data_IF_409966236165
#
_entry.id   IF_409966236165
#
_cell.length_a   1.000
_cell.length_b   1.000
_cell.length_c   1.000
_cell.angle_alpha   90.00
_cell.angle_beta   90.00
_cell.angle_gamma   90.00
#
_symmetry.space_group_name_H-M   'P 1'
#
loop_
_entity.id
_entity.type
_entity.pdbx_description
1 polymer ?
#
# COMPACT_ATOMS: atom_id res chain seq x y z
N UNK A 1 25.25 2.80 -11.13
CA UNK A 1 23.76 2.53 -10.70
C UNK A 1 22.51 2.54 -11.87
N UNK A 2 21.87 1.54 -12.54
CA UNK A 2 20.36 2.16 -13.76
C UNK A 2 19.75 2.82 -12.91
N UNK A 3 19.26 3.97 -14.14
CA UNK A 3 18.01 5.47 -13.92
C UNK A 3 17.01 4.04 -13.18
N UNK A 4 16.07 5.03 -12.17
CA UNK A 4 15.10 4.84 -11.19
C UNK A 4 14.15 5.22 -12.59
N UNK A 5 13.09 4.27 -13.03
CA UNK A 5 12.00 4.42 -14.08
C UNK A 5 10.48 4.18 -13.47
N UNK A 6 10.08 3.44 -11.85
CA UNK A 6 9.07 3.44 -11.76
C UNK A 6 9.18 3.63 -10.15
N UNK A 7 8.40 4.60 -9.48
CA UNK A 7 8.28 4.62 -7.97
C UNK A 7 6.78 3.52 -7.69
N UNK A 8 7.27 2.52 -6.79
CA UNK A 8 5.74 2.61 -6.42
C UNK A 8 5.50 2.55 -4.83
N UNK A 9 4.38 3.06 -4.69
CA UNK A 9 3.89 3.60 -3.34
C UNK A 9 2.70 2.72 -2.49
N UNK A 10 2.91 2.13 -1.50
CA UNK A 10 1.63 2.22 -0.88
C UNK A 10 0.51 3.06 -0.83
N UNK A 11 -0.68 3.30 -0.37
CA UNK A 11 -1.70 4.35 -0.01
C UNK A 11 -1.61 4.84 1.18
N UNK A 12 -2.28 3.85 2.36
CA UNK A 12 -2.90 3.94 4.02
C UNK A 12 -1.07 3.94 4.65
N UNK A 13 -1.21 4.98 5.35
CA UNK A 13 -0.43 5.07 5.86
C UNK A 13 1.15 5.85 5.18
N UNK A 14 1.20 5.61 4.07
CA UNK A 14 2.55 6.09 3.16
C UNK A 14 1.72 7.17 1.90
N UNK A 15 0.61 7.00 1.21
CA UNK A 15 0.54 8.48 0.27
C UNK A 15 -0.69 8.93 0.68
N UNK A 16 -1.45 8.56 1.88
CA UNK A 16 -2.55 9.11 2.29
C UNK A 16 -1.90 8.98 4.23
N UNK A 17 -2.37 9.79 4.74
CA UNK A 17 -2.14 10.18 6.13
C UNK A 17 -3.63 8.91 6.58
N UNK A 18 -2.89 7.98 7.38
CA UNK A 18 -3.80 6.82 8.43
C UNK A 18 -3.75 7.38 9.90
N UNK A 19 -4.79 7.93 10.39
CA UNK A 19 -4.84 7.64 11.73
C UNK A 19 -5.55 6.34 12.34
N UNK A 20 -5.42 5.53 12.27
CA UNK A 20 -5.68 4.03 12.76
C UNK A 20 -7.34 4.33 12.24
N UNK A 21 -7.97 4.40 11.07
CA UNK A 21 -8.98 4.82 10.68
C UNK A 21 -9.34 3.14 9.83
N UNK A 22 -8.48 2.36 9.21
CA UNK A 22 -8.43 1.12 8.81
C UNK A 22 -8.42 0.46 9.92
N UNK A 23 -8.15 -0.01 10.99
CA UNK A 23 -7.44 -0.55 12.44
C UNK A 23 -9.10 -0.27 12.98
N UNK A 24 -9.28 1.02 13.00
CA UNK A 24 -11.11 1.37 13.77
C UNK A 24 -11.89 0.35 12.75
N UNK A 25 -11.93 0.40 11.42
CA UNK A 25 -13.28 0.38 10.67
C UNK A 25 -12.94 -1.66 10.86
N UNK A 26 -12.01 -1.74 11.13
CA UNK A 26 -11.98 -3.85 10.95
C UNK A 26 -12.06 -4.42 12.30
N UNK A 27 -11.87 -3.20 13.31
CA UNK A 27 -12.18 -3.83 14.37
C UNK A 27 -13.91 -3.57 15.31
N UNK A 28 -14.49 -2.75 13.91
CA UNK A 28 -15.76 -2.27 14.29
C UNK A 28 -16.73 -3.36 13.98
N UNK A 29 -16.26 -4.09 12.73
CA UNK A 29 -16.65 -4.94 11.70
C UNK A 29 -16.61 -6.29 12.95
N UNK A 30 -15.12 -6.74 12.81
CA UNK A 30 -14.93 -7.69 14.07
C UNK A 30 -16.00 -7.82 14.72
N UNK A 31 -15.52 -6.67 15.59
CA UNK A 31 -16.66 -6.92 16.65
C UNK A 31 -18.22 -7.40 16.46
N UNK A 32 -19.36 -6.26 15.51
CA UNK A 32 -20.43 -6.47 15.07
C UNK A 32 -20.70 -8.11 14.50
N UNK A 33 -19.70 -8.88 14.30
CA UNK A 33 -19.66 -9.84 13.83
C UNK A 33 -19.68 -10.90 14.40
N UNK A 34 -18.65 -10.71 15.38
CA UNK A 34 -18.81 -11.35 16.30
C UNK A 34 -17.44 -12.02 16.86
N UNK A 35 -17.08 -11.90 15.80
CA UNK A 35 -15.31 -12.04 16.09
C UNK A 35 -14.24 -11.27 17.33
N UNK A 36 -13.79 -11.69 18.22
CA UNK A 36 -12.67 -11.05 19.00
C UNK A 36 -11.37 -11.18 18.62
N UNK A 37 -10.59 -9.74 18.11
CA UNK A 37 -9.06 -9.91 18.14
C UNK A 37 -8.74 -8.75 18.79
N UNK A 38 -7.75 -8.38 19.18
CA UNK A 38 -6.53 -7.89 19.98
C UNK A 38 -6.19 -6.80 18.70
N UNK A 39 -5.85 -5.30 19.35
CA UNK A 39 -5.45 -4.74 18.35
C UNK A 39 -4.15 -4.43 17.97
N UNK A 40 -3.31 -5.20 18.88
CA UNK A 40 -2.08 -5.90 18.18
C UNK A 40 -1.89 -6.69 17.15
N UNK A 41 -3.00 -7.71 17.26
CA UNK A 41 -3.16 -8.34 15.78
C UNK A 41 -3.90 -8.32 14.96
N UNK A 42 -4.59 -7.17 14.99
CA UNK A 42 -4.82 -6.01 13.71
C UNK A 42 -3.79 -5.79 13.11
N UNK A 43 -2.61 -4.80 13.94
CA UNK A 43 -1.76 -3.91 13.67
C UNK A 43 -0.75 -4.79 12.77
N UNK A 44 -0.44 -5.86 13.29
CA UNK A 44 0.54 -6.92 12.81
C UNK A 44 0.16 -7.55 11.43
N UNK A 45 -1.46 -7.26 10.79
CA UNK A 45 -2.04 -7.82 9.60
C UNK A 45 -2.35 -6.79 8.90
N UNK A 46 -1.22 -5.58 8.78
CA UNK A 46 -1.59 -4.31 8.24
C UNK A 46 -1.11 -4.13 6.68
N UNK A 47 -1.78 -3.71 5.75
CA UNK A 47 -1.12 -4.03 4.95
C UNK A 47 -1.46 -5.01 3.76
N UNK A 48 -2.29 -6.10 4.57
CA UNK A 48 -2.59 -7.47 3.95
C UNK A 48 -3.63 -7.31 3.25
N UNK A 49 -4.41 -8.17 2.29
CA UNK A 49 -6.08 -8.79 2.02
C UNK A 49 -7.34 -8.40 2.66
N UNK A 50 -7.98 -7.52 3.41
CA UNK A 50 -8.69 -7.63 4.30
C UNK A 50 -10.10 -8.82 4.53
N UNK A 51 -10.11 -9.40 3.35
CA UNK A 51 -10.70 -10.66 2.96
C UNK A 51 -10.00 -11.87 3.56
N UNK A 52 -8.65 -11.67 3.15
CA UNK A 52 -7.49 -12.62 3.78
C UNK A 52 -7.06 -13.07 5.13
N UNK A 53 -7.25 -11.22 6.06
CA UNK A 53 -7.46 -11.17 7.03
C UNK A 53 -8.43 -11.50 8.21
N UNK A 54 -9.61 -11.77 7.65
CA UNK A 54 -11.12 -12.50 8.43
C UNK A 54 -10.89 -13.49 7.87
N UNK A 55 -10.48 -14.41 6.48
CA UNK A 55 -10.48 -15.62 6.78
C UNK A 55 -9.42 -16.02 7.90
N UNK A 56 -8.30 -15.76 7.45
CA UNK A 56 -7.04 -16.55 8.92
C UNK A 56 -7.77 -16.34 10.23
N UNK A 57 -8.15 -15.12 10.56
CA UNK A 57 -8.61 -15.12 12.27
C UNK A 57 -9.49 -15.88 12.31
N UNK A 58 -11.08 -15.98 11.50
CA UNK A 58 -11.99 -17.00 11.40
C UNK A 58 -11.70 -18.24 11.55
N UNK A 59 -10.58 -18.63 10.55
CA UNK A 59 -9.76 -20.07 11.19
C UNK A 59 -9.04 -20.55 12.28
N UNK A 60 -8.33 -19.28 12.90
CA UNK A 60 -7.98 -19.66 13.86
C UNK A 60 -8.91 -19.99 14.78
N UNK A 61 -9.82 -19.17 15.21
CA UNK A 61 -11.33 -19.69 15.77
C UNK A 61 -11.92 -20.80 15.86
N UNK A 62 -12.28 -20.97 14.54
CA UNK A 62 -13.25 -22.27 14.08
C UNK A 62 -12.77 -23.73 13.65
N UNK A 63 -11.40 -23.26 13.34
CA UNK A 63 -10.94 -24.52 12.99
C UNK A 63 -11.21 -24.52 11.21
N UNK A 64 -10.46 -24.61 10.41
CA UNK A 64 -9.78 -24.82 8.87
C UNK A 64 -10.72 -25.46 8.41
N UNK A 65 -11.65 -27.01 8.72
CA UNK A 65 -12.88 -27.58 8.36
C UNK A 65 -14.00 -27.30 8.50
N UNK A 66 -14.26 -26.13 9.40
CA UNK A 66 -15.59 -25.74 9.79
C UNK A 66 -16.63 -25.19 8.93
N UNK A 67 -17.48 -25.72 8.98
CA UNK A 67 -18.64 -25.58 7.50
C UNK A 67 -19.06 -24.14 7.48
N UNK A 68 -19.63 -23.63 8.75
CA UNK A 68 -20.00 -22.01 8.93
C UNK A 68 -18.64 -20.95 8.07
N UNK A 69 -17.50 -21.46 8.47
CA UNK A 69 -15.97 -20.60 8.00
C UNK A 69 -16.16 -19.65 6.79
N UNK A 70 -16.85 -20.24 6.11
CA UNK A 70 -16.88 -19.09 4.60
C UNK A 70 -18.32 -18.33 5.37
N UNK A 71 -19.06 -18.18 5.87
CA UNK A 71 -20.22 -17.52 5.73
C UNK A 71 -20.16 -16.62 7.13
N UNK A 72 -19.08 -16.95 7.87
CA UNK A 72 -18.55 -15.74 8.79
C UNK A 72 -17.41 -14.58 8.37
N UNK A 73 -16.56 -15.54 7.37
CA UNK A 73 -15.70 -14.37 6.37
C UNK A 73 -16.63 -14.01 5.63
N UNK A 74 -17.67 -14.30 4.80
CA UNK A 74 -18.37 -13.09 4.25
C UNK A 74 -19.24 -12.06 4.58
N UNK A 75 -19.32 -12.66 6.09
CA UNK A 75 -20.25 -11.65 6.77
C UNK A 75 -19.32 -10.50 7.46
N UNK A 76 -18.08 -10.68 7.59
CA UNK A 76 -17.28 -10.02 8.63
C UNK A 76 -16.75 -9.40 7.49
N UNK A 77 -16.38 -9.45 6.23
CA UNK A 77 -15.80 -8.74 5.09
C UNK A 77 -16.55 -8.02 4.53
N UNK A 78 -18.12 -8.38 4.18
CA UNK A 78 -19.06 -7.66 3.84
C UNK A 78 -19.15 -6.37 4.60
N UNK A 79 -19.51 -6.37 6.21
CA UNK A 79 -19.83 -5.04 6.64
C UNK A 79 -18.54 -4.47 7.22
N UNK A 80 -17.02 -5.10 6.94
CA UNK A 80 -16.42 -3.98 7.07
C UNK A 80 -16.18 -3.35 6.04
N UNK A 81 -16.57 -3.83 4.50
CA UNK A 81 -16.83 -3.08 3.52
C UNK A 81 -17.58 -1.85 3.45
N UNK A 82 -19.10 -2.23 3.83
CA UNK A 82 -19.80 -1.03 4.10
C UNK A 82 -19.52 0.27 5.25
N UNK A 83 -18.57 -0.39 6.23
CA UNK A 83 -18.10 0.45 7.11
C UNK A 83 -17.14 1.80 6.48
N UNK A 84 -16.11 1.10 5.69
CA UNK A 84 -14.89 0.86 5.14
C UNK A 84 -15.19 2.51 4.00
N UNK A 85 -16.21 1.94 3.09
CA UNK A 85 -16.70 3.09 2.27
C UNK A 85 -17.79 3.67 2.67
N UNK A 86 -18.37 3.64 3.69
CA UNK A 86 -19.23 4.87 4.38
C UNK A 86 -17.86 5.94 4.93
N UNK A 87 -16.77 4.80 5.66
CA UNK A 87 -16.07 6.10 5.89
C UNK A 87 -14.96 7.23 4.91
N UNK A 88 -14.92 6.73 4.03
CA UNK A 88 -13.83 6.91 3.15
C UNK A 88 -15.11 7.82 1.76
N UNK A 89 -16.24 7.95 2.39
CA UNK A 89 -17.33 8.93 1.54
C UNK A 89 -17.55 9.49 2.18
N UNK A 90 -17.40 9.77 3.55
CA UNK A 90 -17.80 10.63 4.29
C UNK A 90 -16.45 11.46 5.02
N UNK A 91 -15.55 11.16 5.67
CA UNK A 91 -14.67 11.81 6.52
C UNK A 91 -13.40 12.58 5.23
N UNK A 92 -12.28 13.63 5.83
CA UNK A 92 -11.07 13.77 5.16
C UNK A 92 -10.57 12.81 4.53
N UNK A 93 -10.26 13.13 3.53
CA UNK A 93 -9.01 12.39 2.58
C UNK A 93 -7.37 13.30 2.44
N UNK A 94 -6.84 12.90 2.78
CA UNK A 94 -5.55 14.23 3.08
C UNK A 94 -4.51 13.11 2.76
N UNK A 95 -3.46 13.60 1.51
CA UNK A 95 -2.14 13.08 1.54
C UNK A 95 -1.04 13.25 2.14
N UNK A 96 -0.14 12.35 2.61
CA UNK A 96 0.94 12.13 3.65
C UNK A 96 1.87 13.26 3.61
N UNK A 97 2.82 14.15 4.45
CA UNK A 97 3.70 14.83 4.44
C UNK A 97 4.46 14.55 3.30
N UNK A 98 4.67 15.41 2.16
CA UNK A 98 6.11 15.18 1.08
C UNK A 98 5.31 14.91 0.23
N UNK A 99 4.01 14.05 -0.19
CA UNK A 99 3.76 12.80 -1.05
C UNK A 99 3.35 14.00 -2.12
N UNK A 100 2.40 15.38 -2.28
CA UNK A 100 2.36 16.16 -3.78
C UNK A 100 4.16 16.44 -3.84
N UNK A 101 4.97 16.59 -3.61
CA UNK A 101 5.82 16.79 -3.67
C UNK A 101 6.98 16.12 -4.37
N UNK A 102 6.87 15.02 -3.32
CA UNK A 102 7.48 13.57 -4.84
C UNK A 102 7.46 13.11 -5.64
N UNK A 103 5.65 13.37 -5.74
CA UNK A 103 5.10 13.03 -6.97
C UNK A 103 5.37 13.82 -8.24
N UNK A 104 5.85 15.49 -7.88
CA UNK A 104 5.86 16.79 -8.48
C UNK A 104 7.65 16.35 -9.03
N UNK A 105 8.21 16.32 -7.92
CA UNK A 105 10.00 15.49 -8.02
C UNK A 105 9.84 14.34 -9.56
N UNK A 106 8.71 13.37 -9.22
CA UNK A 106 9.66 11.90 -9.73
C UNK A 106 9.12 12.64 -11.42
N UNK A 107 7.59 13.01 -11.52
CA UNK A 107 6.95 13.80 -12.57
C UNK A 107 8.26 14.66 -13.86
N UNK A 108 8.97 15.68 -12.90
CA UNK A 108 10.34 16.39 -13.15
C UNK A 108 11.16 15.67 -13.79
N UNK A 109 11.45 14.14 -13.61
CA UNK A 109 12.59 13.68 -13.56
C UNK A 109 11.84 12.81 -14.71
N UNK A 110 10.84 12.01 -15.08
CA UNK A 110 10.17 11.70 -15.71
C UNK A 110 9.86 9.79 -15.28
N UNK A 111 10.08 9.73 -13.95
CA UNK A 111 9.99 8.62 -13.37
C UNK A 111 8.31 8.21 -12.90
N UNK A 112 7.98 7.10 -13.87
CA UNK A 112 6.50 6.81 -13.43
C UNK A 112 6.23 6.12 -11.80
N UNK A 113 4.79 6.56 -11.81
CA UNK A 113 4.04 6.69 -10.02
C UNK A 113 3.25 5.63 -10.36
N UNK A 114 3.45 4.36 -9.81
CA UNK A 114 2.56 3.32 -9.16
C UNK A 114 1.67 3.27 -8.01
N UNK A 115 0.23 3.25 -7.83
CA UNK A 115 0.00 3.38 -6.43
C UNK A 115 -0.46 1.59 -6.40
N UNK A 116 0.09 1.01 -4.94
CA UNK A 116 -0.23 -0.59 -4.56
C UNK A 116 -1.42 -0.30 -3.58
N UNK A 117 -2.01 -1.33 -3.07
CA UNK A 117 -3.00 -1.16 -2.12
C UNK A 117 -2.94 -2.38 -1.61
N UNK A 118 -3.86 -2.73 -0.41
CA UNK A 118 -4.22 -3.77 0.25
C UNK A 118 -6.05 -3.76 0.22
N UNK A 119 -6.30 -2.49 -0.30
CA UNK A 119 -7.50 -2.24 -0.77
C UNK A 119 -7.86 -2.95 -1.74
N UNK A 120 -9.88 -3.28 -1.76
CA UNK A 120 -10.51 -3.92 -2.89
C UNK A 120 -10.19 -2.50 -3.65
N UNK A 121 -10.75 -2.83 -5.19
CA UNK A 121 -10.71 -2.27 -6.38
C UNK A 121 -11.95 -0.44 -5.74
N UNK A 122 -13.06 -1.19 -5.28
CA UNK A 122 -14.23 -0.13 -5.04
C UNK A 122 -13.79 0.75 -4.01
N UNK A 123 -13.12 0.79 -3.30
CA UNK A 123 -12.12 1.69 -1.82
C UNK A 123 -11.73 2.50 -2.48
N UNK A 124 -10.58 1.57 -3.47
CA UNK A 124 -9.74 2.33 -3.76
C UNK A 124 -10.39 3.38 -4.94
N UNK A 125 -11.28 3.24 -5.51
CA UNK A 125 -11.90 4.36 -6.40
C UNK A 125 -12.39 5.40 -5.74
N UNK A 126 -13.07 4.91 -4.43
CA UNK A 126 -13.72 6.41 -4.05
C UNK A 126 -12.37 7.34 -3.26
N UNK A 127 -11.39 6.45 -2.73
CA UNK A 127 -10.23 7.28 -2.22
C UNK A 127 -9.62 8.51 -3.21
N UNK A 128 -9.36 7.59 -4.58
CA UNK A 128 -8.47 8.22 -5.53
C UNK A 128 -9.75 9.43 -6.37
N UNK A 129 -10.92 8.83 -6.70
CA UNK A 129 -11.98 9.99 -6.51
C UNK A 129 -11.93 11.42 -6.40
N UNK A 130 -11.61 11.01 -4.73
CA UNK A 130 -11.88 12.19 -3.75
C UNK A 130 -10.62 13.04 -3.63
N UNK A 131 -9.64 12.18 -3.76
CA UNK A 131 -8.37 13.22 -4.15
C UNK A 131 -7.87 13.99 -5.70
N UNK A 132 -9.12 13.59 -6.26
CA UNK A 132 -9.02 14.08 -7.93
C UNK A 132 -7.78 12.93 -8.44
N UNK A 133 -7.31 11.97 -7.98
CA UNK A 133 -6.19 11.18 -8.58
C UNK A 133 -6.46 10.16 -9.52
N UNK A 134 -8.05 9.77 -9.65
CA UNK A 134 -8.81 9.01 -10.74
C UNK A 134 -8.40 9.85 -12.42
N UNK A 135 -8.11 11.16 -11.99
CA UNK A 135 -8.10 12.05 -13.11
C UNK A 135 -7.10 11.69 -14.90
N UNK A 136 -8.04 11.71 -16.03
CA UNK A 136 -6.80 11.05 -16.53
C UNK A 136 -6.80 9.28 -16.85
N UNK A 137 -6.79 8.68 -15.47
CA UNK A 137 -6.87 6.94 -16.09
C UNK A 137 -8.04 6.91 -16.60
N UNK A 138 -7.27 5.42 -17.25
CA UNK A 138 -8.55 4.62 -18.15
C UNK A 138 -9.13 3.46 -17.16
N UNK A 139 -10.04 2.99 -17.66
CA UNK A 139 -10.95 1.81 -16.99
C UNK A 139 -10.19 0.80 -16.64
N UNK A 140 -8.80 1.28 -16.92
CA UNK A 140 -7.95 -0.32 -16.18
C UNK A 140 -6.87 0.36 -15.02
N UNK A 141 -7.36 1.78 -14.82
CA UNK A 141 -6.78 2.72 -13.75
C UNK A 141 -5.02 2.47 -14.33
N UNK A 142 -5.14 3.08 -15.60
CA UNK A 142 -3.92 2.96 -16.40
C UNK A 142 -3.88 4.45 -16.83
N UNK A 143 -2.75 5.51 -16.36
CA UNK A 143 -2.69 6.87 -17.15
C UNK A 143 -1.57 6.78 -17.99
N UNK A 144 -1.01 7.97 -18.69
CA UNK A 144 -0.01 8.16 -19.46
C UNK A 144 0.79 9.36 -18.46
N UNK A 145 1.69 9.37 -19.33
CA UNK A 145 2.94 10.96 -18.52
C UNK A 145 2.49 11.77 -18.38
N UNK A 146 1.45 12.40 -18.37
CA UNK A 146 0.78 13.54 -17.94
C UNK A 146 -0.44 13.54 -17.04
N UNK A 147 -1.07 12.55 -16.23
CA UNK A 147 -1.93 12.31 -15.34
C UNK A 147 -0.74 12.18 -14.11
N UNK A 148 -1.38 12.45 -13.09
CA UNK A 148 -0.70 12.72 -11.76
C UNK A 148 -0.38 11.17 -11.04
N UNK A 149 -0.74 9.77 -11.42
CA UNK A 149 -0.13 8.45 -10.98
C UNK A 149 -0.49 7.63 -12.62
N UNK A 150 0.21 7.00 -12.86
CA UNK A 150 0.32 6.22 -14.15
C UNK A 150 0.01 4.67 -14.06
N UNK A 151 -0.37 3.85 -12.89
CA UNK A 151 -0.62 2.67 -12.60
C UNK A 151 -1.74 2.66 -10.67
N UNK A 152 -2.53 2.27 -11.27
CA UNK A 152 -3.49 2.31 -9.27
C UNK A 152 -3.98 0.88 -9.52
N UNK A 153 -3.38 -0.05 -8.61
CA UNK A 153 -3.33 -1.76 -8.45
C UNK A 153 -4.11 -2.10 -6.84
N UNK A 154 -5.58 -2.47 -7.02
CA UNK A 154 -5.74 -2.84 -5.60
C UNK A 154 -5.65 -4.15 -5.50
N UNK A 155 -5.76 -4.73 -4.09
CA UNK A 155 -5.69 -6.09 -3.94
C UNK A 155 -6.38 -6.86 -4.42
N UNK A 156 -7.70 -7.11 -4.87
CA UNK A 156 -8.63 -7.80 -5.56
C UNK A 156 -8.55 -8.27 -6.95
N UNK A 157 -7.24 -7.29 -7.59
CA UNK A 157 -6.96 -7.88 -8.89
C UNK A 157 -5.21 -8.01 -9.09
N UNK A 158 -4.94 -8.81 -8.42
CA UNK A 158 -3.93 -9.84 -8.34
C UNK A 158 -4.13 -11.25 -7.55
N UNK A 159 -3.48 -12.17 -8.17
CA UNK A 159 -3.72 -13.59 -7.89
C UNK A 159 -3.99 -13.44 -6.19
N UNK A 160 -2.91 -13.13 -5.65
CA UNK A 160 -2.39 -12.86 -3.83
C UNK A 160 -2.05 -11.41 -3.94
N UNK A 161 -2.65 -10.75 -2.67
CA UNK A 161 -2.30 -9.62 -2.47
C UNK A 161 -0.83 -9.81 -1.77
N UNK A 162 -0.35 -8.96 -1.18
CA UNK A 162 1.28 -8.31 -0.09
C UNK A 162 1.29 -10.11 1.33
N UNK A 163 2.21 -10.57 1.29
CA UNK A 163 3.46 -9.95 0.95
C UNK A 163 4.13 -10.78 -0.17
N UNK A 164 3.31 -10.76 -1.39
CA UNK A 164 4.00 -11.15 -2.56
C UNK A 164 3.47 -10.06 -3.80
N UNK A 165 4.51 -10.25 -4.54
CA UNK A 165 5.47 -9.65 -5.47
C UNK A 165 4.30 -9.00 -6.86
N UNK A 166 2.87 -9.44 -7.17
CA UNK A 166 2.49 -9.68 -7.79
C UNK A 166 2.07 -8.26 -8.47
N UNK A 167 1.31 -7.24 -7.44
CA UNK A 167 0.91 -5.90 -7.60
C UNK A 167 2.00 -5.17 -7.94
N UNK A 168 3.32 -5.35 -7.21
CA UNK A 168 4.39 -4.18 -8.15
C UNK A 168 4.72 -5.01 -9.44
N UNK A 169 4.46 -6.49 -9.90
CA UNK A 169 4.80 -6.73 -11.14
C UNK A 169 3.94 -5.96 -11.96
N UNK A 170 3.08 -6.11 -11.73
CA UNK A 170 1.49 -5.78 -12.43
C UNK A 170 1.89 -4.19 -12.78
N UNK A 171 2.31 -3.11 -11.97
CA UNK A 171 2.53 -2.13 -11.59
C UNK A 171 3.69 -1.94 -12.46
N UNK A 172 4.90 -2.48 -12.59
CA UNK A 172 6.19 -2.79 -13.63
C UNK A 172 5.32 -3.16 -15.29
N UNK A 173 4.46 -3.88 -15.21
CA UNK A 173 4.08 -4.40 -16.48
C UNK A 173 2.86 -3.43 -17.14
N UNK A 174 2.22 -2.05 -16.72
CA UNK A 174 1.61 -1.34 -16.81
C UNK A 174 2.01 -0.18 -17.12
N UNK A 175 3.27 0.16 -16.70
CA UNK A 175 3.88 1.07 -16.90
C UNK A 175 5.17 0.87 -18.09
N UNK A 176 5.30 -0.49 -18.07
CA UNK A 176 6.67 -0.85 -19.46
C UNK A 176 7.91 -0.87 -18.77
N UNK A 177 7.42 -0.89 -17.61
CA UNK A 177 9.19 -1.35 -16.82
C UNK A 177 9.06 -2.74 -16.34
N UNK A 178 10.81 -2.95 -17.67
CA UNK A 178 11.06 -4.39 -17.25
C UNK A 178 12.29 -4.56 -16.23
N UNK A 179 12.28 -4.11 -15.64
CA UNK A 179 13.82 -4.43 -15.07
C UNK A 179 13.39 -4.08 -13.23
N UNK A 180 13.08 -4.80 -12.64
CA UNK A 180 13.09 -4.54 -10.91
C UNK A 180 14.38 -3.68 -10.41
N UNK A 181 15.26 -3.80 -10.87
CA UNK A 181 16.21 -2.90 -10.29
C UNK A 181 16.52 -1.50 -10.55
N UNK A 182 15.69 -1.17 -11.66
CA UNK A 182 15.01 0.39 -11.95
C UNK A 182 13.52 0.53 -11.07
N UNK A 183 13.28 -0.09 -10.13
CA UNK A 183 11.88 -0.05 -9.46
C UNK A 183 12.45 0.07 -7.76
N UNK A 184 11.92 1.46 -7.55
CA UNK A 184 11.39 1.60 -5.98
C UNK A 184 10.44 1.16 -5.64
N UNK A 185 10.20 0.45 -4.52
CA UNK A 185 9.10 0.36 -3.63
C UNK A 185 8.97 1.17 -1.91
N UNK A 186 8.03 2.05 -1.76
CA UNK A 186 7.70 2.71 -0.79
C UNK A 186 6.55 2.43 0.04
N UNK A 187 6.74 1.77 1.17
CA UNK A 187 5.52 1.30 2.16
C UNK A 187 6.02 1.32 3.52
N UNK A 188 4.77 1.44 4.75
CA UNK A 188 4.85 1.93 5.56
C UNK A 188 4.61 0.49 6.60
N UNK A 189 4.48 -0.69 6.17
CA UNK A 189 4.19 -1.85 6.83
C UNK A 189 4.98 -2.79 6.42
N UNK A 190 5.31 -4.10 7.16
CA UNK A 190 6.37 -5.29 6.82
C UNK A 190 5.97 -5.54 6.35
N UNK A 191 4.07 -5.79 5.07
CA UNK A 191 3.49 -6.43 3.93
C UNK A 191 4.46 -6.16 2.77
N UNK A 192 4.60 -4.57 2.73
CA UNK A 192 5.13 -3.66 1.70
C UNK A 192 6.72 -3.80 1.59
N UNK A 193 7.12 -3.93 2.67
CA UNK A 193 8.84 -4.34 2.63
C UNK A 193 9.51 -5.68 1.95
N UNK A 194 8.50 -6.75 2.21
CA UNK A 194 8.27 -7.78 2.23
C UNK A 194 7.81 -7.93 0.64
N UNK A 195 6.76 -7.71 0.07
CA UNK A 195 6.31 -7.41 -1.29
C UNK A 195 7.55 -7.07 -1.95
N UNK A 196 8.21 -5.97 -2.06
CA UNK A 196 9.54 -5.04 -2.15
C UNK A 196 10.52 -6.32 -2.55
N UNK A 197 10.89 -6.80 -1.41
CA UNK A 197 11.88 -7.43 -1.37
C UNK A 197 11.32 -8.65 -2.44
N UNK A 198 10.36 -9.41 -2.21
CA UNK A 198 9.66 -10.03 -3.49
C UNK A 198 9.99 -10.26 -4.46
N UNK A 199 9.40 -9.05 -5.20
CA UNK A 199 9.70 -8.05 -6.40
C UNK A 199 11.11 -8.13 -6.72
N UNK A 200 12.03 -8.44 -5.75
CA UNK A 200 13.42 -7.74 -6.16
C UNK A 200 13.64 -6.69 -6.99
N UNK A 201 13.27 -5.68 -6.13
CA UNK A 201 13.51 -4.20 -6.15
C UNK A 201 14.80 -3.59 -6.15
N UNK A 202 14.90 -2.45 -7.04
CA UNK A 202 16.00 -2.15 -6.89
C UNK A 202 16.66 -1.13 -5.59
N UNK A 203 15.19 -0.40 -5.21
CA UNK A 203 15.39 0.17 -3.73
C UNK A 203 14.02 -0.28 -2.95
N UNK A 204 14.36 -0.80 -1.70
CA UNK A 204 13.04 -0.72 -0.98
C UNK A 204 12.98 0.06 0.11
N UNK A 205 12.29 0.88 0.40
CA UNK A 205 12.10 2.03 1.36
C UNK A 205 10.79 1.49 2.18
N UNK A 206 11.38 2.15 3.55
CA UNK A 206 10.03 2.05 4.80
C UNK A 206 9.96 3.73 5.03
N UNK A 207 8.60 3.67 5.09
CA UNK A 207 8.46 5.58 5.80
C UNK A 207 8.37 5.07 7.55
N UNK A 208 8.32 6.11 8.23
CA UNK A 208 8.14 6.12 9.36
C UNK A 208 6.87 6.17 10.12
N UNK A 209 6.43 7.30 9.56
CA UNK A 209 5.44 8.55 9.53
C UNK A 209 3.93 7.72 9.65
N UNK A 210 3.81 6.26 8.79
CA UNK A 210 2.65 5.92 8.73
C UNK A 210 2.24 5.01 10.07
N UNK A 211 1.70 3.48 9.86
CA UNK A 211 0.72 2.92 11.21
C UNK A 211 2.04 2.43 11.77
N UNK A 212 2.96 1.91 11.24
CA UNK A 212 4.46 1.30 11.51
C UNK A 212 5.84 1.53 12.19
N UNK A 213 5.89 1.66 13.48
CA UNK A 213 7.29 3.02 13.79
C UNK A 213 8.45 1.98 13.27
N UNK A 214 9.57 2.68 13.41
CA UNK A 214 11.05 2.42 12.40
C UNK A 214 11.58 1.23 13.25
N UNK A 215 11.00 1.09 14.75
CA UNK A 215 11.48 -0.03 15.50
C UNK A 215 10.54 -1.47 15.16
N UNK A 216 9.56 -1.60 14.51
CA UNK A 216 8.68 -2.13 13.89
C UNK A 216 8.93 -2.91 12.82
N UNK A 217 9.24 -1.98 11.93
CA UNK A 217 9.87 -2.17 10.47
C UNK A 217 11.00 -2.97 10.35
N UNK A 218 11.97 -2.16 11.39
CA UNK A 218 13.62 -3.01 11.79
C UNK A 218 13.88 -4.09 10.92
N UNK A 219 13.11 -5.04 11.68
CA UNK A 219 13.39 -6.45 11.44
C UNK A 219 13.00 -6.90 10.32
N UNK A 220 12.48 -6.52 8.99
CA UNK A 220 12.31 -6.39 7.58
C UNK A 220 13.10 -6.04 6.30
N UNK A 221 12.79 -6.31 5.81
CA UNK A 221 13.97 -6.27 4.74
C UNK A 221 13.84 -5.15 3.97
N UNK A 222 14.67 -4.17 3.95
CA UNK A 222 14.72 -2.69 3.64
C UNK A 222 15.54 -2.49 3.20
N UNK A 223 16.00 -1.18 2.64
CA UNK A 223 17.31 -0.60 2.53
C UNK A 223 17.60 0.68 3.28
N UNK A 224 16.70 1.32 2.91
CA UNK A 224 16.78 2.61 3.95
C UNK A 224 15.09 3.16 4.67
N UNK A 225 15.09 3.97 5.21
CA UNK A 225 13.91 4.59 6.38
C UNK A 225 14.12 6.13 5.90
N UNK A 226 12.73 6.67 5.64
CA UNK A 226 12.68 8.10 5.21
C UNK A 226 11.55 8.59 6.53
N UNK A 227 11.90 8.92 7.15
CA UNK A 227 11.06 9.85 7.99
C UNK A 227 9.27 10.62 7.69
N UNK A 228 9.60 10.97 6.30
CA UNK A 228 8.05 10.83 5.40
C UNK A 228 8.19 11.07 4.37
N UNK A 229 7.87 11.11 3.03
CA UNK A 229 8.29 11.52 1.64
C UNK A 229 8.28 12.73 1.38
N UNK A 230 8.76 13.89 1.95
CA UNK A 230 9.27 14.91 1.93
C UNK A 230 10.83 14.51 1.50
N UNK A 231 11.34 13.51 1.93
CA UNK A 231 12.85 13.19 1.95
C UNK A 231 13.06 12.26 0.80
N UNK A 232 12.01 12.10 0.20
CA UNK A 232 12.64 11.51 -0.78
C UNK A 232 13.00 11.78 -2.53
N UNK A 233 12.80 12.70 -2.70
CA UNK A 233 13.30 13.85 -3.58
C UNK A 233 14.89 13.72 -3.52
N UNK A 234 15.66 14.52 -2.33
CA UNK A 234 16.72 14.35 -1.89
C UNK A 234 18.02 13.00 -1.95
N UNK A 235 16.56 11.61 -1.73
CA UNK A 235 17.50 10.50 -1.61
C UNK A 235 17.59 9.74 -2.82
N UNK A 236 16.70 10.08 -3.91
CA UNK A 236 16.72 9.44 -5.55
C UNK A 236 17.79 10.66 -6.38
N UNK A 237 18.32 11.94 -5.76
CA UNK A 237 18.57 13.01 -6.29
C UNK A 237 20.50 12.48 -6.03
N UNK A 238 20.57 12.15 -5.14
CA UNK A 238 21.83 11.52 -4.23
C UNK A 238 21.99 10.49 -4.75
N UNK A 239 21.69 9.33 -4.58
CA UNK A 239 21.21 8.26 -5.59
C UNK A 239 21.64 8.54 -7.21
N UNK A 240 21.23 8.78 -7.54
CA UNK A 240 21.31 9.57 -9.06
C UNK A 240 23.04 9.89 -9.22
N UNK A 241 23.04 10.92 -8.18
CA UNK A 241 24.84 11.63 -7.97
C UNK A 241 25.84 10.23 -7.79
N UNK A 242 25.43 9.28 -7.74
CA UNK A 242 26.44 8.34 -7.28
C UNK A 242 27.12 8.25 -5.93
N UNK A 243 26.21 8.99 -4.77
CA UNK A 243 26.69 9.23 -3.50
C UNK A 243 26.27 7.54 -2.78
N UNK A 244 26.94 7.09 -2.10
CA UNK A 244 26.31 6.33 -1.30
C UNK A 244 25.26 6.35 -0.06
N UNK A 245 24.59 5.68 0.24
CA UNK A 245 23.12 5.78 1.08
C UNK A 245 24.20 5.63 2.30
N UNK A 246 24.43 6.94 2.70
CA UNK A 246 24.75 6.62 4.35
C UNK A 246 23.34 5.88 5.50
N UNK A 247 23.52 4.87 5.98
CA UNK A 247 22.31 4.00 6.99
C UNK A 247 22.47 4.98 8.21
N UNK A 248 21.59 5.61 7.97
CA UNK A 248 20.65 6.44 9.08
C UNK A 248 19.68 5.45 10.01
#
# INVERSE_FOLDING_TARGET
MKPIQLVVFDMAGTTLTDQHEVERCFAEAAAQTGLSVSDERILAMQGLSKRYVFETLWKERLGEDNPALKSHVDRSYQTFTEILEHHYLTQDITPTEGCLEAFDYLHAEGIAIALTTGFYRKVTNIILDRLGWLAGLDEHHVGNKDTLIQASIASDEVEKGRPYPYMIQKAMHLTGVTNPGAVVNIGDTPSDLLSGRSAGVGLNIGVTNGTHSRAQLEPYPHDVFLPSLRELPKLLSERSAGKMLTKV
#
